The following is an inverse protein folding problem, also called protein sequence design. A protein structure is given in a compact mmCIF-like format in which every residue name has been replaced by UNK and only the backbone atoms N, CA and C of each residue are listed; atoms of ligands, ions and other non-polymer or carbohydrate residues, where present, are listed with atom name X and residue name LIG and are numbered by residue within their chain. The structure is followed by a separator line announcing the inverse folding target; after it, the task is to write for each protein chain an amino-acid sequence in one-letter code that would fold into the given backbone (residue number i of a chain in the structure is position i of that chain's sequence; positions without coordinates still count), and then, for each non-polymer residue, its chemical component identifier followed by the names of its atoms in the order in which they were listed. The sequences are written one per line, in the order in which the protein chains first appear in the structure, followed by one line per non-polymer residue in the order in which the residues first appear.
data_IF_996311581223
#
_entry.id   IF_996311581223
#
_cell.length_a   1.000
_cell.length_b   1.000
_cell.length_c   1.000
_cell.angle_alpha   90.00
_cell.angle_beta   90.00
_cell.angle_gamma   90.00
#
_symmetry.space_group_name_H-M   'P 1'
#
loop_
_entity.id
_entity.type
_entity.pdbx_description
1 polymer ?
#
# COMPACT_ATOMS: atom_id res chain seq x y z
N UNK A 1 -0.66 -5.90 -73.55
CA UNK A 1 -1.28 -5.85 -72.12
C UNK A 1 0.26 -6.23 -71.72
N UNK A 2 0.76 -5.47 -71.11
CA UNK A 2 1.97 -5.90 -69.49
C UNK A 2 1.52 -5.24 -68.64
N UNK A 3 0.95 -5.73 -66.92
CA UNK A 3 0.27 -5.44 -66.26
C UNK A 3 1.18 -5.62 -65.12
N UNK A 4 1.88 -3.98 -64.52
CA UNK A 4 3.57 -4.29 -63.84
C UNK A 4 2.59 -4.56 -62.68
N UNK A 5 3.36 -5.95 -61.92
CA UNK A 5 3.15 -6.29 -60.67
C UNK A 5 4.22 -5.06 -59.74
N UNK A 6 3.63 -4.31 -58.80
CA UNK A 6 4.33 -4.06 -57.98
C UNK A 6 4.16 -4.69 -56.37
N UNK A 7 5.39 -5.11 -56.41
CA UNK A 7 6.01 -5.68 -55.13
C UNK A 7 6.14 -4.33 -54.05
N UNK A 8 4.86 -4.39 -53.23
CA UNK A 8 5.38 -3.96 -52.34
C UNK A 8 6.50 -4.67 -51.00
N UNK A 9 7.13 -3.55 -50.88
CA UNK A 9 8.48 -3.91 -50.27
C UNK A 9 7.39 -3.48 -49.02
N UNK A 10 7.48 -4.41 -48.55
CA UNK A 10 7.33 -3.73 -46.65
C UNK A 10 8.55 -3.61 -45.99
N UNK A 11 9.03 -2.46 -46.38
CA UNK A 11 10.17 -1.80 -45.22
C UNK A 11 10.34 -2.30 -43.70
N UNK A 12 10.55 -3.24 -43.41
CA UNK A 12 10.55 -3.35 -42.11
C UNK A 12 11.48 -1.82 -41.25
N UNK A 13 11.14 -1.31 -40.54
CA UNK A 13 11.76 -0.23 -40.06
C UNK A 13 12.62 -0.39 -39.70
N UNK A 14 13.97 -0.09 -39.53
CA UNK A 14 15.05 0.44 -38.80
C UNK A 14 14.49 0.87 -37.60
N UNK A 15 14.60 0.37 -35.99
CA UNK A 15 14.68 1.14 -35.09
C UNK A 15 15.18 2.40 -35.09
N UNK A 16 14.96 3.99 -34.45
CA UNK A 16 15.58 4.75 -34.75
C UNK A 16 16.39 5.04 -33.82
N UNK A 17 17.63 5.16 -34.14
CA UNK A 17 19.12 5.00 -33.64
C UNK A 17 18.78 5.24 -31.92
N UNK A 18 18.19 6.01 -31.06
CA UNK A 18 18.01 6.43 -29.78
C UNK A 18 17.51 4.95 -29.16
N UNK A 19 16.31 4.47 -29.89
CA UNK A 19 16.06 2.82 -29.75
C UNK A 19 16.83 1.92 -29.91
N UNK A 20 17.68 1.77 -30.85
CA UNK A 20 18.42 0.95 -31.21
C UNK A 20 19.43 0.69 -30.01
N UNK A 21 20.02 1.94 -29.53
CA UNK A 21 20.77 2.13 -28.36
C UNK A 21 20.34 1.48 -26.91
N UNK A 22 19.36 2.03 -26.72
CA UNK A 22 18.38 1.43 -25.53
C UNK A 22 18.26 0.14 -25.41
N UNK A 23 18.28 -0.46 -26.36
CA UNK A 23 18.05 -2.23 -26.96
C UNK A 23 19.15 -2.34 -26.55
N UNK A 24 20.16 -1.98 -27.22
CA UNK A 24 21.39 -2.84 -27.20
C UNK A 24 21.90 -2.65 -25.72
N UNK A 25 21.71 -1.62 -25.07
CA UNK A 25 21.97 -1.77 -23.57
C UNK A 25 21.64 -2.50 -22.50
N UNK A 26 19.73 -2.71 -22.50
CA UNK A 26 18.90 -3.60 -22.15
C UNK A 26 19.49 -5.21 -22.18
N UNK A 27 20.07 -5.20 -23.67
CA UNK A 27 20.45 -6.59 -24.02
C UNK A 27 22.05 -7.15 -23.57
N UNK A 28 21.97 -6.20 -23.25
CA UNK A 28 23.90 -6.32 -22.39
C UNK A 28 23.74 -6.57 -20.84
N UNK A 29 22.91 -5.37 -20.66
CA UNK A 29 22.24 -5.48 -19.33
C UNK A 29 22.02 -6.98 -18.86
N UNK A 30 20.86 -7.22 -19.06
CA UNK A 30 19.81 -8.84 -19.02
C UNK A 30 21.05 -9.70 -19.82
N UNK A 31 22.04 -9.27 -20.22
CA UNK A 31 22.69 -10.58 -21.11
C UNK A 31 23.27 -11.33 -19.51
N UNK A 32 22.97 -12.58 -19.21
CA UNK A 32 23.51 -13.59 -18.10
C UNK A 32 23.04 -13.08 -16.96
N UNK A 33 22.34 -12.11 -16.57
CA UNK A 33 21.57 -11.81 -15.38
C UNK A 33 20.46 -12.64 -15.14
N UNK A 34 20.59 -13.40 -13.70
CA UNK A 34 19.84 -14.23 -13.04
C UNK A 34 19.02 -13.70 -11.65
N UNK A 35 17.63 -13.11 -12.27
CA UNK A 35 16.99 -12.70 -11.14
C UNK A 35 16.44 -13.19 -10.11
N UNK A 36 16.99 -14.91 -9.95
CA UNK A 36 16.46 -15.36 -8.34
C UNK A 36 17.48 -14.95 -7.45
N UNK A 37 18.84 -14.51 -8.30
CA UNK A 37 19.95 -14.77 -7.00
C UNK A 37 20.04 -12.59 -6.81
N UNK A 38 19.92 -12.34 -5.38
CA UNK A 38 20.08 -11.49 -4.62
C UNK A 38 21.44 -10.82 -5.46
N UNK A 39 21.28 -9.15 -5.27
CA UNK A 39 22.72 -8.73 -5.81
C UNK A 39 23.60 -8.42 -4.98
N UNK A 40 23.30 -8.71 -3.61
CA UNK A 40 24.28 -8.65 -2.19
C UNK A 40 24.09 -9.66 -1.34
N UNK A 41 24.45 -9.95 -0.57
CA UNK A 41 24.27 -10.90 1.14
C UNK A 41 23.65 -9.96 1.64
N UNK A 42 23.72 -8.98 1.67
CA UNK A 42 22.33 -8.12 2.63
C UNK A 42 22.31 -6.56 1.95
N UNK A 43 21.34 -6.57 1.27
CA UNK A 43 20.19 -5.61 0.48
C UNK A 43 19.97 -4.55 1.43
N UNK A 44 19.92 -3.30 1.27
CA UNK A 44 19.31 -1.79 2.17
C UNK A 44 17.99 -1.80 1.00
N UNK A 45 16.89 -1.97 1.26
CA UNK A 45 15.29 -1.56 0.71
C UNK A 45 15.24 -0.02 1.69
N UNK A 46 14.79 0.75 1.35
CA UNK A 46 13.66 2.22 1.10
C UNK A 46 12.83 1.92 0.72
N UNK A 47 11.34 2.14 1.73
CA UNK A 47 10.52 2.29 1.48
C UNK A 47 9.88 3.44 1.50
N UNK A 48 9.31 3.87 0.44
CA UNK A 48 8.02 4.82 0.59
C UNK A 48 6.74 4.30 0.56
N UNK A 49 5.64 5.27 1.36
CA UNK A 49 4.50 5.03 0.87
C UNK A 49 3.65 6.55 1.17
N UNK A 50 2.27 6.54 -0.38
CA UNK A 50 1.82 7.12 -0.20
C UNK A 50 0.47 6.79 0.00
N UNK A 51 -0.15 7.48 0.79
CA UNK A 51 -1.70 6.90 1.44
C UNK A 51 -2.82 7.62 0.29
N UNK A 52 -3.66 7.43 -0.22
CA UNK A 52 -4.37 7.70 -1.37
C UNK A 52 -5.40 7.45 -0.51
N UNK A 53 -6.19 6.56 0.09
CA UNK A 53 -7.54 6.36 0.37
C UNK A 53 -7.41 5.28 1.41
N UNK A 54 -8.44 5.65 2.69
CA UNK A 54 -9.48 4.59 3.13
C UNK A 54 -10.36 4.32 2.55
N UNK A 55 -10.53 2.77 2.07
CA UNK A 55 -11.29 2.25 0.86
C UNK A 55 -12.82 2.11 1.85
N UNK A 56 -12.45 1.23 2.57
CA UNK A 56 -13.26 0.35 3.68
C UNK A 56 -12.80 0.02 5.39
N UNK A 57 -13.90 0.40 6.02
CA UNK A 57 -13.31 -0.22 7.69
C UNK A 57 -14.13 -0.60 7.77
N UNK A 58 -14.31 -2.63 8.09
CA UNK A 58 -15.07 -3.51 8.28
C UNK A 58 -14.78 -3.41 10.23
N UNK A 59 -15.38 -2.63 11.12
CA UNK A 59 -15.34 -3.16 12.40
C UNK A 59 -15.61 -4.67 12.89
N UNK A 60 -16.55 -5.13 12.32
CA UNK A 60 -16.82 -6.34 12.76
C UNK A 60 -15.77 -7.53 12.43
N UNK A 61 -15.38 -7.75 11.39
CA UNK A 61 -14.41 -8.44 10.49
C UNK A 61 -13.11 -7.85 10.83
N UNK A 62 -12.60 -6.65 11.88
CA UNK A 62 -11.52 -6.16 11.80
C UNK A 62 -10.64 -5.53 10.98
N UNK A 63 -10.94 -5.09 10.00
CA UNK A 63 -10.25 -5.36 8.20
C UNK A 63 -10.36 -3.73 7.92
N UNK A 64 -8.96 -2.99 7.83
CA UNK A 64 -9.23 -2.47 6.92
C UNK A 64 -8.62 -2.41 5.57
N UNK A 65 -9.39 -1.60 4.79
CA UNK A 65 -8.85 -1.56 3.05
C UNK A 65 -8.50 -0.76 2.98
N UNK A 66 -7.12 -0.16 2.39
CA UNK A 66 -6.66 1.32 2.02
C UNK A 66 -6.35 1.11 0.61
N UNK A 67 -6.01 2.16 -0.05
CA UNK A 67 -5.56 2.32 -1.40
C UNK A 67 -4.20 3.09 -1.41
N UNK A 68 -3.11 2.67 -1.31
CA UNK A 68 -2.26 3.31 -1.33
C UNK A 68 -0.82 2.94 -2.71
N UNK A 69 0.03 4.31 -2.76
CA UNK A 69 1.39 3.57 -3.86
C UNK A 69 2.39 3.46 -2.71
N UNK A 70 3.04 2.08 -3.16
CA UNK A 70 4.12 1.67 -2.18
C UNK A 70 5.22 1.76 -3.28
N UNK A 71 6.45 2.51 -2.97
CA UNK A 71 7.32 2.61 -3.40
C UNK A 71 8.97 1.42 -2.65
N UNK A 72 9.73 1.26 -3.67
CA UNK A 72 10.97 0.10 -3.15
C UNK A 72 12.10 0.91 -3.81
N UNK A 73 13.18 1.10 -3.60
CA UNK A 73 14.34 1.50 -3.81
C UNK A 73 15.18 0.05 -2.85
N UNK A 74 16.14 0.22 -3.92
CA UNK A 74 17.24 -0.57 -3.43
C UNK A 74 18.41 -0.96 -5.06
N UNK A 75 19.49 -1.12 -4.54
CA UNK A 75 20.79 -1.00 -5.21
C UNK A 75 21.05 -2.51 -6.02
N UNK A 76 21.08 -2.34 -7.16
CA UNK A 76 21.72 -4.08 -7.74
C UNK A 76 22.71 -3.38 -8.66
N UNK A 77 23.93 -3.80 -8.21
CA UNK A 77 25.12 -3.49 -8.78
C UNK A 77 25.45 -3.81 -10.15
N UNK A 78 25.21 -5.28 -10.20
CA UNK A 78 25.04 -6.08 -12.22
C UNK A 78 23.91 -5.44 -13.04
N UNK A 79 23.22 -4.23 -12.42
CA UNK A 79 22.48 -3.59 -13.91
C UNK A 79 23.12 -1.90 -13.63
N UNK A 80 24.41 -1.71 -12.97
CA UNK A 80 24.90 -0.43 -13.97
C UNK A 80 26.18 -0.90 -15.23
N UNK A 81 25.85 0.91 -15.41
CA UNK A 81 26.43 0.90 -16.72
C UNK A 81 27.34 2.41 -16.48
N UNK A 82 28.53 2.40 -17.64
CA UNK A 82 29.20 4.03 -17.70
C UNK A 82 28.12 4.42 -18.75
N UNK A 83 27.77 5.66 -18.29
CA UNK A 83 26.43 6.63 -19.24
C UNK A 83 27.50 7.29 -20.98
N UNK A 84 28.62 7.37 -20.14
CA UNK A 84 29.63 7.71 -21.62
C UNK A 84 29.64 6.77 -22.83
N UNK A 85 29.63 5.25 -22.37
CA UNK A 85 29.87 3.89 -23.24
C UNK A 85 28.44 3.90 -23.79
N UNK A 86 27.30 4.42 -23.07
CA UNK A 86 26.17 4.23 -23.60
C UNK A 86 25.19 5.30 -24.05
N UNK A 87 26.03 6.19 -24.74
CA UNK A 87 25.29 7.12 -25.30
C UNK A 87 24.69 8.28 -24.54
N UNK A 88 25.18 8.12 -23.42
CA UNK A 88 24.35 8.79 -22.30
C UNK A 88 22.96 9.05 -22.16
N UNK A 89 23.19 7.60 -21.93
CA UNK A 89 21.52 6.87 -21.39
C UNK A 89 21.62 6.85 -19.96
N UNK A 90 21.18 7.62 -18.92
CA UNK A 90 20.92 7.70 -17.36
C UNK A 90 20.20 6.77 -17.11
N UNK A 91 19.18 6.39 -17.84
CA UNK A 91 17.94 5.88 -16.75
C UNK A 91 17.17 4.65 -17.87
N UNK A 92 17.07 3.70 -17.70
CA UNK A 92 16.47 2.61 -18.54
C UNK A 92 15.27 2.24 -17.74
N UNK A 93 14.01 1.43 -18.28
CA UNK A 93 12.82 1.14 -18.11
C UNK A 93 12.96 -0.24 -17.93
N UNK A 94 13.07 -1.05 -16.94
CA UNK A 94 12.75 -2.32 -17.02
C UNK A 94 11.63 -3.35 -16.84
N UNK A 95 11.26 -4.05 -17.17
CA UNK A 95 10.09 -5.19 -17.14
C UNK A 95 10.35 -5.35 -15.28
N UNK A 96 9.95 -5.46 -14.44
CA UNK A 96 9.85 -5.54 -13.40
C UNK A 96 10.13 -7.61 -13.17
N UNK A 97 9.68 -8.16 -14.18
CA UNK A 97 9.54 -9.92 -14.32
C UNK A 97 11.27 -10.46 -14.98
N UNK A 98 11.99 -9.41 -15.37
CA UNK A 98 13.27 -9.42 -15.82
C UNK A 98 14.49 -9.39 -14.42
N UNK A 99 14.46 -8.55 -13.38
CA UNK A 99 15.28 -8.49 -12.52
C UNK A 99 14.41 -8.96 -11.70
N UNK A 100 15.73 -9.27 -10.46
CA UNK A 100 15.26 -9.64 -8.92
C UNK A 100 14.25 -8.30 -8.33
N UNK A 101 13.59 -9.12 -7.75
CA UNK A 101 13.03 -8.06 -6.83
C UNK A 101 12.48 -8.18 -5.48
N UNK A 102 12.91 -7.60 -4.05
CA UNK A 102 12.87 -8.17 -3.10
C UNK A 102 11.38 -8.69 -2.79
N UNK A 103 10.80 -9.35 -1.90
CA UNK A 103 10.25 -10.47 -1.28
C UNK A 103 8.96 -9.61 -0.47
N UNK A 104 8.83 -8.30 -0.64
CA UNK A 104 8.26 -7.74 0.37
C UNK A 104 6.41 -8.27 0.78
N UNK A 105 6.13 -8.58 1.94
CA UNK A 105 4.59 -8.79 1.94
C UNK A 105 4.14 -8.15 3.18
N UNK A 106 3.14 -8.28 3.49
CA UNK A 106 2.00 -7.28 4.36
C UNK A 106 1.94 -8.40 5.77
N UNK A 107 2.52 -8.49 6.52
CA UNK A 107 2.83 -9.41 7.80
C UNK A 107 0.87 -9.84 8.39
N UNK A 108 0.66 -8.41 8.51
CA UNK A 108 -0.54 -8.55 9.32
C UNK A 108 -2.21 -8.79 8.09
N UNK A 109 -1.53 -8.63 6.68
CA UNK A 109 -2.77 -8.97 5.70
C UNK A 109 -3.98 -9.87 6.46
N UNK A 110 -5.30 -9.52 5.76
CA UNK A 110 -6.28 -10.36 5.65
C UNK A 110 -6.46 -10.89 4.77
N UNK A 111 -5.77 -10.90 3.31
CA UNK A 111 -5.88 -11.58 2.43
C UNK A 111 -5.06 -12.93 2.81
N UNK A 112 -5.51 -13.75 1.52
CA UNK A 112 -4.93 -15.07 2.06
C UNK A 112 -3.20 -15.32 1.24
N UNK A 113 -2.66 -14.59 0.48
CA UNK A 113 -1.30 -14.34 -0.05
C UNK A 113 -0.47 -14.20 0.58
N UNK A 114 -0.99 -12.27 1.42
CA UNK A 114 0.29 -11.83 2.01
C UNK A 114 0.85 -11.03 1.35
N UNK A 115 1.66 -11.64 -0.05
CA UNK A 115 2.03 -10.80 -1.07
C UNK A 115 1.74 -9.63 -1.53
N UNK A 116 3.03 -8.69 -1.74
CA UNK A 116 1.95 -7.15 -2.89
C UNK A 116 1.67 -7.40 -4.27
N UNK A 117 0.43 -7.23 -4.49
CA UNK A 117 0.73 -7.62 -6.04
C UNK A 117 0.93 -7.15 -6.82
N UNK A 118 2.37 -7.43 -7.67
CA UNK A 118 2.82 -7.01 -8.73
C UNK A 118 2.42 -7.28 -10.17
N UNK A 119 1.88 -6.35 -11.03
CA UNK A 119 1.57 -6.71 -12.33
C UNK A 119 2.77 -6.90 -13.24
N UNK A 120 2.43 -8.19 -14.10
CA UNK A 120 3.39 -8.30 -15.06
C UNK A 120 4.00 -7.67 -15.77
N UNK A 121 3.53 -6.23 -15.94
CA UNK A 121 3.95 -5.38 -16.83
C UNK A 121 4.08 -4.35 -16.37
N UNK A 122 4.33 -4.14 -14.65
CA UNK A 122 5.08 -3.65 -14.18
C UNK A 122 6.75 -3.24 -14.36
N UNK A 123 6.92 -1.86 -14.44
CA UNK A 123 7.91 -1.54 -14.72
C UNK A 123 9.05 -0.87 -13.51
N UNK A 124 10.24 -1.21 -14.16
CA UNK A 124 10.98 -0.07 -12.98
C UNK A 124 12.15 0.43 -13.70
N UNK A 125 12.11 1.86 -13.09
CA UNK A 125 13.26 2.38 -13.26
C UNK A 125 14.62 2.42 -12.80
N UNK A 126 15.32 2.48 -14.09
CA UNK A 126 16.89 1.50 -13.38
C UNK A 126 17.48 2.69 -13.77
N UNK A 127 18.55 3.50 -12.72
CA UNK A 127 19.81 4.30 -12.74
C UNK A 127 21.01 3.81 -13.06
N UNK A 128 21.77 4.60 -14.21
CA UNK A 128 23.40 4.20 -14.38
C UNK A 128 24.10 3.58 -13.82
N UNK A 129 23.64 4.17 -11.89
CA UNK A 129 24.37 3.89 -11.08
C UNK A 129 24.14 2.44 -10.32
N UNK A 130 23.31 2.00 -10.96
CA UNK A 130 22.75 0.61 -10.09
C UNK A 130 21.58 0.87 -9.25
N UNK A 131 21.00 1.85 -9.24
CA UNK A 131 19.70 1.81 -8.36
C UNK A 131 18.65 1.81 -9.15
N UNK A 132 17.42 1.02 -8.42
CA UNK A 132 16.55 0.46 -9.11
C UNK A 132 15.56 1.35 -8.25
N UNK A 133 14.55 1.91 -9.02
CA UNK A 133 13.35 2.32 -8.14
C UNK A 133 12.05 1.97 -8.78
N UNK A 134 11.55 1.19 -7.84
CA UNK A 134 9.98 0.23 -8.21
C UNK A 134 9.00 0.98 -7.33
N UNK A 135 7.96 1.30 -8.43
CA UNK A 135 6.49 1.81 -7.77
C UNK A 135 5.62 1.03 -7.91
N UNK A 136 4.55 0.46 -7.00
CA UNK A 136 3.03 -0.03 -7.12
C UNK A 136 1.92 1.06 -6.83
N UNK A 137 1.70 1.13 -8.00
CA UNK A 137 0.85 2.30 -7.71
C UNK A 137 -0.45 1.38 -7.71
N UNK A 138 -1.26 2.69 -6.94
CA UNK A 138 -2.60 2.16 -6.46
C UNK A 138 -3.24 1.39 -5.76
N UNK A 139 -2.44 0.23 -4.97
CA UNK A 139 -2.19 -1.29 -4.68
C UNK A 139 -3.10 -0.77 -3.27
N UNK A 140 -3.98 -2.23 -3.71
CA UNK A 140 -5.21 -2.39 -2.62
C UNK A 140 -4.89 -3.24 -1.33
N UNK A 141 -4.93 -2.55 -0.30
CA UNK A 141 -3.89 -3.06 0.87
C UNK A 141 -5.18 -3.35 1.52
N UNK A 142 -5.56 -4.84 2.26
CA UNK A 142 -6.38 -5.37 3.32
C UNK A 142 -5.59 -5.72 4.58
N UNK A 143 -5.73 -5.35 5.99
CA UNK A 143 -4.99 -4.91 7.13
C UNK A 143 -5.96 -5.74 7.83
N UNK A 144 -5.72 -6.46 8.90
CA UNK A 144 -6.34 -6.86 10.02
C UNK A 144 -6.14 -5.84 11.01
N UNK A 145 -6.67 -4.97 11.77
CA UNK A 145 -6.65 -3.71 12.55
C UNK A 145 -7.68 -4.16 13.85
N UNK A 146 -7.42 -3.78 15.13
CA UNK A 146 -7.62 -4.17 16.45
C UNK A 146 -8.51 -2.91 16.79
N UNK A 147 -10.19 -3.10 16.30
CA UNK A 147 -10.97 -2.06 16.25
C UNK A 147 -11.48 -1.72 17.95
N UNK A 148 -11.38 -1.06 18.54
CA UNK A 148 -11.80 -0.65 20.17
C UNK A 148 -13.11 0.25 20.56
N UNK A 149 -13.97 -0.27 20.37
CA UNK A 149 -15.63 0.49 20.34
C UNK A 149 -15.68 1.30 21.45
N UNK A 150 -15.44 1.18 22.81
CA UNK A 150 -15.56 1.20 24.14
C UNK A 150 -16.40 2.33 24.54
N UNK A 151 -15.81 3.74 23.37
CA UNK A 151 -16.41 5.17 23.70
C UNK A 151 -16.86 5.32 22.15
N UNK A 152 -17.74 4.39 21.59
CA UNK A 152 -18.57 4.52 20.73
C UNK A 152 -19.44 6.17 20.85
N UNK A 153 -19.54 7.00 20.03
CA UNK A 153 -19.20 7.43 18.76
C UNK A 153 -17.77 7.93 18.68
N UNK A 154 -17.03 8.24 19.85
CA UNK A 154 -16.04 8.99 20.34
C UNK A 154 -14.47 8.50 20.27
N UNK A 155 -14.60 7.08 19.40
CA UNK A 155 -13.85 6.50 19.56
C UNK A 155 -12.45 6.85 18.59
N UNK A 156 -11.18 6.96 18.62
CA UNK A 156 -10.00 6.71 18.19
C UNK A 156 -9.28 5.05 17.90
N UNK A 157 -8.90 5.22 17.03
CA UNK A 157 -7.93 3.49 16.34
C UNK A 157 -7.15 3.68 15.66
N UNK A 158 -6.11 3.44 15.86
CA UNK A 158 -4.88 3.19 15.52
C UNK A 158 -4.44 1.65 14.86
N UNK A 159 -4.01 1.88 13.36
CA UNK A 159 -4.16 0.55 12.29
C UNK A 159 -3.12 0.72 11.34
N UNK A 160 -2.41 -0.14 11.74
CA UNK A 160 -0.66 -0.60 11.50
C UNK A 160 -1.19 -1.16 9.76
N UNK A 161 -0.14 -0.65 8.68
CA UNK A 161 0.56 -1.80 8.06
C UNK A 161 2.06 -2.39 8.12
N UNK A 162 2.16 -3.47 8.10
CA UNK A 162 3.07 -4.31 8.74
C UNK A 162 3.82 -4.66 7.71
N UNK A 163 4.95 -4.21 7.06
CA UNK A 163 5.50 -4.82 5.80
C UNK A 163 6.89 -5.61 6.14
N UNK A 164 7.26 -6.53 5.89
CA UNK A 164 8.44 -7.78 6.29
C UNK A 164 8.86 -8.50 4.94
N UNK A 165 10.23 -8.78 4.84
CA UNK A 165 10.51 -9.92 4.07
C UNK A 165 10.50 -11.22 4.59
N UNK A 166 9.86 -12.15 3.50
CA UNK A 166 9.79 -13.61 3.84
C UNK A 166 10.64 -14.81 4.07
N UNK A 167 11.24 -14.93 2.78
CA UNK A 167 11.96 -15.86 2.40
C UNK A 167 13.57 -15.54 2.35
N UNK A 168 13.64 -14.09 2.59
CA UNK A 168 15.38 -13.77 1.82
C UNK A 168 16.33 -14.26 3.07
N UNK A 169 15.51 -14.79 4.78
CA UNK A 169 16.18 -15.12 5.97
C UNK A 169 16.82 -13.97 6.57
N UNK A 170 17.54 -14.04 7.72
CA UNK A 170 17.96 -13.00 8.92
C UNK A 170 18.79 -12.40 8.26
N UNK A 171 18.47 -10.66 8.52
CA UNK A 171 19.80 -10.14 8.52
C UNK A 171 19.84 -9.47 7.15
N UNK A 172 19.25 -10.38 5.90
CA UNK A 172 19.61 -10.76 4.77
C UNK A 172 18.90 -9.22 3.66
N UNK A 173 18.01 -8.77 4.15
CA UNK A 173 17.13 -7.48 3.87
C UNK A 173 17.25 -6.91 5.35
N UNK A 174 17.61 -5.32 4.91
CA UNK A 174 17.39 -3.92 5.92
C UNK A 174 16.55 -3.20 5.06
N UNK A 175 15.44 -3.14 5.74
CA UNK A 175 14.60 -1.89 5.88
C UNK A 175 14.89 -0.37 6.30
N UNK A 176 15.94 0.52 5.59
CA UNK A 176 16.22 1.69 5.71
C UNK A 176 15.47 2.49 6.19
N UNK A 177 15.66 3.24 6.93
CA UNK A 177 14.50 4.31 7.72
C UNK A 177 15.43 5.55 7.10
N UNK A 178 14.04 6.34 5.71
CA UNK A 178 14.97 7.48 5.20
C UNK A 178 13.92 8.40 6.52
N UNK A 179 15.33 8.72 7.58
CA UNK A 179 14.37 10.14 8.73
C UNK A 179 14.08 11.21 8.52
N UNK A 180 13.72 11.15 7.15
CA UNK A 180 13.06 12.50 6.43
C UNK A 180 11.69 12.05 5.51
N UNK A 181 10.98 10.54 5.57
CA UNK A 181 9.51 10.19 5.12
C UNK A 181 8.70 10.12 5.89
N UNK A 182 7.90 11.38 6.44
CA UNK A 182 6.71 11.08 6.30
C UNK A 182 5.77 10.42 5.19
N UNK A 183 5.04 9.67 6.03
CA UNK A 183 3.64 9.21 4.93
C UNK A 183 3.20 10.46 4.10
N UNK A 184 3.42 10.18 3.15
CA UNK A 184 3.20 11.03 1.83
C UNK A 184 0.95 10.70 1.88
N UNK A 185 0.47 12.11 2.57
CA UNK A 185 -0.60 12.02 2.19
C UNK A 185 -1.07 13.12 1.66
N UNK A 186 -0.24 14.15 0.56
CA UNK A 186 -0.93 15.07 0.14
C UNK A 186 -1.72 15.02 -0.93
N UNK A 187 -2.43 13.70 -1.42
CA UNK A 187 -2.59 12.75 -2.37
C UNK A 187 -3.82 12.14 -1.46
N UNK A 188 -4.25 12.48 -0.40
CA UNK A 188 -5.12 11.63 0.41
C UNK A 188 -6.39 12.36 0.39
N UNK A 189 -7.34 11.26 0.25
CA UNK A 189 -8.58 11.72 0.19
C UNK A 189 -9.80 11.45 1.03
N UNK A 190 -9.86 12.34 1.71
CA UNK A 190 -10.72 12.14 3.57
C UNK A 190 -12.10 11.33 3.37
N UNK A 191 -11.85 10.24 4.26
CA UNK A 191 -13.26 9.48 4.65
C UNK A 191 -13.81 10.02 5.30
N UNK A 192 -15.43 9.85 4.50
CA UNK A 192 -16.36 10.27 5.07
C UNK A 192 -16.56 10.14 6.43
N UNK A 193 -16.65 8.95 7.55
CA UNK A 193 -16.55 8.62 8.68
C UNK A 193 -15.69 8.88 9.68
N UNK A 194 -14.55 8.72 9.27
CA UNK A 194 -12.65 8.55 9.58
C UNK A 194 -12.32 9.95 9.61
N UNK A 195 -11.49 10.33 10.25
CA UNK A 195 -10.62 11.79 10.33
C UNK A 195 -9.30 11.20 10.18
N UNK A 196 -8.19 11.14 9.42
CA UNK A 196 -7.09 10.48 9.61
C UNK A 196 -5.73 11.93 10.37
N UNK A 197 -6.16 11.84 11.42
CA UNK A 197 -5.22 12.94 12.42
C UNK A 197 -3.49 12.90 12.31
N UNK A 198 -3.16 11.97 11.90
CA UNK A 198 -1.65 11.03 12.40
C UNK A 198 -1.42 10.22 11.98
N UNK A 199 0.11 10.25 11.19
CA UNK A 199 0.66 9.14 10.25
C UNK A 199 1.89 8.82 11.15
N UNK A 200 2.85 7.52 11.37
CA UNK A 200 3.99 7.44 11.79
C UNK A 200 4.21 6.18 11.02
N UNK A 201 5.93 6.35 11.22
CA UNK A 201 6.36 5.22 10.46
C UNK A 201 7.35 4.61 11.45
N UNK A 202 7.54 3.23 11.45
CA UNK A 202 8.17 2.52 12.67
C UNK A 202 9.19 1.63 11.97
N UNK A 203 10.40 1.78 12.33
CA UNK A 203 11.20 0.72 11.71
C UNK A 203 11.26 -0.60 13.05
N UNK A 204 10.80 -1.67 13.14
CA UNK A 204 11.29 -2.46 13.58
C UNK A 204 12.49 -3.48 13.45
N UNK A 205 13.67 -3.57 14.05
CA UNK A 205 14.45 -4.10 13.41
C UNK A 205 14.39 -5.35 14.14
N UNK A 206 15.23 -6.71 13.24
CA UNK A 206 15.12 -8.09 13.77
C UNK A 206 15.74 -8.16 15.25
N UNK A 207 16.91 -7.56 15.76
CA UNK A 207 17.74 -7.77 16.68
C UNK A 207 16.84 -6.84 18.12
N UNK A 208 15.95 -5.97 17.97
CA UNK A 208 15.09 -5.30 18.66
C UNK A 208 14.28 -6.69 19.90
N UNK A 209 13.42 -7.17 18.19
CA UNK A 209 12.74 -8.25 18.57
C UNK A 209 12.69 -9.72 19.47
N UNK A 210 13.40 -9.76 19.25
CA UNK A 210 14.58 -11.38 19.71
C UNK A 210 15.51 -11.01 19.49
N UNK A 211 16.97 -10.55 20.81
CA UNK A 211 18.18 -10.28 20.63
C UNK A 211 18.84 -11.71 20.54
N UNK A 212 17.72 -12.76 20.60
CA UNK A 212 18.83 -14.30 20.74
C UNK A 212 18.26 -15.35 19.86
N UNK A 213 17.27 -14.76 18.85
CA UNK A 213 16.85 -15.27 17.68
C UNK A 213 16.82 -15.04 16.62
N UNK A 214 17.43 -15.62 15.75
CA UNK A 214 17.91 -15.32 14.23
C UNK A 214 17.00 -15.70 13.11
N UNK A 215 15.85 -15.62 13.63
CA UNK A 215 14.53 -15.74 13.24
C UNK A 215 13.47 -15.11 12.65
N UNK A 216 13.29 -13.63 13.09
CA UNK A 216 12.96 -12.83 12.61
C UNK A 216 13.70 -11.25 11.90
N UNK A 217 12.95 -11.33 10.36
CA UNK A 217 12.70 -9.63 9.76
C UNK A 217 12.84 -8.34 10.38
N UNK A 218 13.50 -7.78 9.90
CA UNK A 218 12.64 -6.25 10.08
C UNK A 218 11.59 -6.13 9.56
N UNK A 219 10.47 -5.49 10.08
CA UNK A 219 9.20 -5.07 10.15
C UNK A 219 9.24 -3.75 10.24
N UNK A 220 8.74 -2.96 8.79
CA UNK A 220 8.50 -1.63 9.05
C UNK A 220 6.48 -1.61 8.94
N UNK A 221 6.28 -0.81 10.02
CA UNK A 221 5.33 -0.30 10.84
C UNK A 221 4.41 0.80 9.96
N UNK A 222 3.76 0.85 8.93
CA UNK A 222 3.07 2.72 8.59
C UNK A 222 1.82 2.19 9.78
N UNK A 223 2.21 3.29 10.79
CA UNK A 223 0.72 3.64 11.59
C UNK A 223 -0.01 4.87 11.16
N UNK A 224 -1.07 4.21 11.11
CA UNK A 224 -2.61 5.11 10.87
C UNK A 224 -3.34 5.41 11.84
N UNK A 225 -3.52 6.71 11.70
CA UNK A 225 -4.20 7.57 13.67
C UNK A 225 -5.47 7.83 12.89
N UNK A 226 -6.59 7.10 13.38
CA UNK A 226 -8.09 7.34 12.97
C UNK A 226 -9.10 7.92 14.27
N UNK A 227 -9.83 8.87 13.75
CA UNK A 227 -10.43 9.79 14.98
C UNK A 227 -12.27 9.38 13.68
N UNK A 228 -13.08 8.64 14.35
CA UNK A 228 -14.37 8.88 14.27
C UNK A 228 -14.78 10.02 13.91
N UNK A 229 -15.71 10.45 13.00
CA UNK A 229 -16.64 11.50 12.79
C UNK A 229 -18.08 11.48 13.94
N UNK A 230 -18.34 11.82 14.55
CA UNK A 230 -19.41 11.19 15.71
C UNK A 230 -20.80 11.94 15.35
N UNK A 231 -20.77 13.00 14.73
CA UNK A 231 -21.84 13.85 14.05
C UNK A 231 -23.34 12.89 13.44
N UNK A 232 -22.82 11.82 12.50
CA UNK A 232 -23.96 10.96 12.61
C UNK A 232 -24.71 10.11 13.15
N UNK A 233 -23.97 9.18 13.88
CA UNK A 233 -24.38 8.89 14.62
C UNK A 233 -25.20 9.15 16.23
N UNK A 234 -24.48 10.64 16.63
CA UNK A 234 -25.23 11.55 17.29
C UNK A 234 -26.31 11.35 17.05
N UNK A 235 -26.42 12.30 15.65
CA UNK A 235 -28.22 12.83 15.06
C UNK A 235 -29.22 11.42 14.54
N UNK A 236 -28.49 9.85 14.55
CA UNK A 236 -29.46 9.00 14.19
C UNK A 236 -29.45 7.68 15.52
N UNK A 237 -28.68 7.75 16.28
CA UNK A 237 -28.54 7.15 17.59
C UNK A 237 -29.26 7.62 18.39
N UNK A 238 -28.08 8.61 19.10
CA UNK A 238 -28.92 9.39 20.50
C UNK A 238 -29.40 10.17 20.66
N UNK A 239 -29.64 11.35 19.56
CA UNK A 239 -30.76 11.70 19.38
C UNK A 239 -32.17 11.36 19.40
N UNK A 240 -32.49 10.20 18.41
CA UNK A 240 -33.34 9.82 18.18
C UNK A 240 -34.06 8.55 19.87
N UNK A 241 -33.08 8.10 20.30
CA UNK A 241 -33.13 7.77 22.04
C UNK A 241 -33.38 8.90 22.82
N UNK A 242 -32.88 10.39 22.88
CA UNK A 242 -33.97 11.76 23.48
C UNK A 242 -34.89 11.51 23.28
N UNK A 243 -35.38 11.87 21.76
CA UNK A 243 -36.81 11.86 21.53
C UNK A 243 -37.88 10.92 22.29
N UNK A 244 -37.39 9.53 22.30
CA UNK A 244 -38.16 8.34 22.72
C UNK A 244 -38.23 8.48 24.62
N UNK A 245 -37.38 8.76 25.15
CA UNK A 245 -37.25 9.15 26.42
C UNK A 245 -37.99 10.24 26.91
N UNK A 246 -38.17 11.58 25.89
CA UNK A 246 -38.89 12.14 26.08
C UNK A 246 -40.51 12.26 26.41
N UNK A 247 -40.67 11.18 24.92
CA UNK A 247 -41.48 10.83 24.34
C UNK A 247 -42.92 9.74 25.83
N UNK A 248 -41.84 8.91 26.17
CA UNK A 248 -42.28 8.51 27.52
C UNK A 248 -42.34 9.36 28.52
N UNK A 249 -41.83 9.92 28.69
CA UNK A 249 -42.14 11.35 29.96
C UNK A 249 -42.88 11.53 29.82
N UNK A 250 -43.49 12.00 28.67
CA UNK A 250 -44.74 13.16 28.04
C UNK A 250 -46.24 12.00 28.33
N UNK A 251 -45.81 10.83 28.35
CA UNK A 251 -46.85 9.63 28.00
C UNK A 251 -47.38 9.83 29.83
N UNK A 252 -46.74 9.60 30.63
CA UNK A 252 -47.41 9.79 32.34
C UNK A 252 -48.55 11.79 32.10
N UNK A 253 -48.36 12.32 31.12
CA UNK A 253 -49.44 13.13 31.72
C UNK A 253 -50.55 13.21 30.63
N UNK A 254 -50.56 12.03 30.11
CA UNK A 254 -51.81 11.48 29.34
C UNK A 254 -53.04 11.12 30.06
N UNK A 255 -54.37 10.83 29.74
CA UNK A 255 -55.24 9.97 30.21
C UNK A 255 -54.89 8.87 29.86
N UNK A 256 -55.67 7.55 30.91
CA UNK A 256 -55.15 6.31 30.82
C UNK A 256 -55.54 5.95 29.45
N UNK A 257 -56.47 5.60 28.83
CA UNK A 257 -57.03 4.92 27.76
C UNK A 257 -55.44 5.60 26.26
N UNK A 258 -55.17 6.56 26.14
CA UNK A 258 -54.33 6.52 25.03
C UNK A 258 -52.90 6.58 25.46
N UNK A 259 -52.64 6.60 26.54
CA UNK A 259 -51.22 5.98 27.70
C UNK A 259 -50.80 4.43 27.34
N UNK A 260 -51.69 3.79 27.52
CA UNK A 260 -51.50 2.00 27.35
C UNK A 260 -50.94 2.02 25.78
N UNK A 261 -51.31 2.19 24.76
CA UNK A 261 -51.44 2.23 22.87
C UNK A 261 -49.86 3.22 23.10
N UNK A 262 -49.54 4.14 23.64
CA UNK A 262 -48.40 4.90 23.33
C UNK A 262 -47.49 3.75 23.90
N UNK A 263 -47.10 3.73 25.30
CA UNK A 263 -46.08 2.70 25.56
C UNK A 263 -45.99 1.44 24.86
N UNK A 264 -47.01 1.22 24.79
CA UNK A 264 -46.75 -0.20 23.89
C UNK A 264 -46.33 -0.31 22.31
N UNK A 265 -46.62 1.00 21.58
CA UNK A 265 -45.93 1.49 20.44
C UNK A 265 -44.08 1.73 20.95
N UNK A 266 -43.47 2.65 21.88
CA UNK A 266 -42.58 3.10 22.21
C UNK A 266 -41.50 1.40 22.24
N UNK A 267 -42.26 0.52 23.09
CA UNK A 267 -41.32 -0.76 23.45
C UNK A 267 -41.44 -1.28 22.07
N UNK A 268 -42.05 -1.12 21.01
CA UNK A 268 -41.74 -2.02 19.68
C UNK A 268 -40.90 -1.24 18.74
N UNK A 269 -40.66 -0.17 19.26
CA UNK A 269 -39.82 0.83 18.42
C UNK A 269 -37.93 1.16 18.98
#
# INVERSE_FOLDING_TARGET
MLVCYLFYFCNCGTLPPSQANEQTLITTLLSGYNKNIRPDDQVSIYITASLQQIVTIDEKQQIMTSSSFISQTWFDDRLSWNTSASNNIEVVMLPVKSIWIPDTMILNSADASGYLTVSDYSLASVDSTGQVYMILPALTIRTRCNFYVQKFPFDNQICSINLTSWSQGYNRIIYAENRSLVIDTSGYSEHPLWKLYDTDLIVINASDRAPFEETYNAIISIQLFLQRKPLFFMMNGIFACLILNCVTLLSYALPFAPQIGLCKNIFFS
#
